data_IF_505337907112
#
_entry.id   IF_505337907112
#
_cell.length_a   1.000
_cell.length_b   1.000
_cell.length_c   1.000
_cell.angle_alpha   90.00
_cell.angle_beta   90.00
_cell.angle_gamma   90.00
#
_symmetry.space_group_name_H-M   'P 1'
#
loop_
_entity.id
_entity.type
_entity.pdbx_description
1 polymer ?
#
# COMPACT_ATOMS: atom_id res chain seq x y z
N UNK A 1 21.76 -37.08 5.46
CA UNK A 1 23.07 -36.20 5.41
C UNK A 1 22.54 -35.04 4.45
N UNK A 2 21.33 -34.03 5.32
CA UNK A 2 21.60 -32.71 4.67
C UNK A 2 22.26 -31.86 5.30
N UNK A 3 23.11 -31.19 5.15
CA UNK A 3 23.57 -30.41 5.84
C UNK A 3 23.12 -28.73 6.03
N UNK A 4 22.58 -28.18 7.05
CA UNK A 4 22.39 -27.23 7.04
C UNK A 4 23.23 -25.78 6.45
N UNK A 5 22.66 -25.02 5.59
CA UNK A 5 22.92 -23.40 5.33
C UNK A 5 22.52 -22.45 6.09
N UNK A 6 23.51 -21.69 7.36
CA UNK A 6 22.92 -21.11 7.88
C UNK A 6 22.60 -19.33 7.05
N UNK A 7 21.41 -19.14 7.33
CA UNK A 7 20.97 -17.80 6.72
C UNK A 7 21.54 -16.83 8.00
N UNK A 8 22.47 -15.77 7.40
CA UNK A 8 22.80 -14.77 8.65
C UNK A 8 22.08 -13.63 8.32
N UNK A 9 21.09 -13.41 9.36
CA UNK A 9 20.86 -12.07 9.70
C UNK A 9 21.20 -10.86 9.57
N UNK A 10 20.36 -10.11 8.74
CA UNK A 10 21.52 -8.36 8.33
C UNK A 10 20.69 -7.89 9.65
N UNK A 11 20.94 -6.83 10.50
CA UNK A 11 20.13 -5.69 11.20
C UNK A 11 19.79 -5.00 10.14
N UNK A 12 18.56 -4.88 10.35
CA UNK A 12 18.04 -3.27 9.80
C UNK A 12 17.86 -2.69 11.01
N UNK A 13 18.12 -1.59 10.81
CA UNK A 13 18.79 -0.48 11.68
C UNK A 13 17.21 0.98 10.78
N UNK A 14 16.01 0.99 11.01
CA UNK A 14 15.45 1.73 11.13
C UNK A 14 15.21 2.02 12.33
N UNK A 15 15.39 3.85 12.47
CA UNK A 15 15.26 4.70 13.23
C UNK A 15 13.72 5.47 13.26
N UNK A 16 13.27 4.21 13.83
CA UNK A 16 11.62 5.26 14.11
C UNK A 16 12.04 5.86 15.20
N UNK A 17 11.54 7.20 15.02
CA UNK A 17 11.36 8.58 15.82
C UNK A 17 10.42 9.05 16.41
N UNK A 18 10.15 7.73 17.64
CA UNK A 18 9.13 8.43 18.79
C UNK A 18 9.73 9.64 19.49
N UNK A 19 9.15 11.04 19.07
CA UNK A 19 9.38 11.75 19.81
C UNK A 19 8.71 11.76 21.49
N UNK A 20 9.40 11.53 22.43
CA UNK A 20 8.72 11.75 23.78
C UNK A 20 9.25 13.06 23.92
N UNK A 21 8.20 13.82 23.91
CA UNK A 21 8.45 15.50 24.51
C UNK A 21 7.82 15.44 26.24
N UNK A 22 8.73 14.99 27.06
CA UNK A 22 9.10 15.59 28.01
C UNK A 22 8.43 17.14 28.77
N UNK A 23 7.01 17.15 28.82
CA UNK A 23 6.58 18.06 29.86
C UNK A 23 5.46 17.48 30.57
N UNK A 24 5.53 17.30 31.91
CA UNK A 24 4.68 17.16 32.81
C UNK A 24 3.51 17.83 33.15
N UNK A 25 2.68 17.00 32.96
CA UNK A 25 1.05 17.15 33.69
C UNK A 25 0.09 15.88 33.04
N UNK A 26 -0.59 15.45 33.97
CA UNK A 26 -1.74 14.59 33.66
C UNK A 26 -2.67 14.81 33.18
N UNK A 27 -2.62 14.21 31.59
CA UNK A 27 -4.40 14.08 31.63
C UNK A 27 -4.51 12.76 29.95
N UNK A 28 -5.49 11.55 30.79
CA UNK A 28 -5.34 10.71 30.05
C UNK A 28 -5.61 10.65 28.73
N UNK A 29 -4.74 10.20 27.58
CA UNK A 29 -4.92 9.91 26.41
C UNK A 29 -5.44 8.40 25.79
N UNK A 30 -6.34 8.02 25.57
CA UNK A 30 -6.85 6.65 25.60
C UNK A 30 -7.05 6.98 23.95
N UNK A 31 -6.28 6.19 23.33
CA UNK A 31 -6.75 5.89 21.70
C UNK A 31 -5.49 5.96 20.51
N UNK A 32 -4.48 5.09 21.04
CA UNK A 32 -3.71 4.77 19.76
C UNK A 32 -4.14 4.32 18.90
N UNK A 33 -3.96 5.15 17.79
CA UNK A 33 -3.63 4.17 16.41
C UNK A 33 -2.64 3.43 16.40
N UNK A 34 -2.86 2.14 15.82
CA UNK A 34 -2.38 1.08 15.69
C UNK A 34 -1.77 1.34 13.94
N UNK A 35 -0.69 2.50 13.71
CA UNK A 35 0.03 2.31 12.41
C UNK A 35 0.86 0.94 12.38
N UNK A 36 0.57 -0.37 11.56
CA UNK A 36 1.21 -1.02 11.35
C UNK A 36 1.44 -1.35 9.44
N UNK A 37 2.26 -0.98 9.09
CA UNK A 37 2.11 -1.14 7.74
C UNK A 37 3.62 -1.88 7.80
N UNK A 38 3.70 -2.56 6.02
CA UNK A 38 4.58 -3.69 6.14
C UNK A 38 5.32 -2.54 4.84
N UNK A 39 6.40 -1.42 5.15
CA UNK A 39 7.12 -1.17 3.71
C UNK A 39 8.69 -2.92 4.01
N UNK A 40 8.63 -2.74 2.58
CA UNK A 40 9.59 -3.78 2.04
C UNK A 40 10.72 -3.39 1.77
N UNK A 41 12.36 -3.43 2.02
CA UNK A 41 13.23 -2.65 1.52
C UNK A 41 14.06 -3.73 1.15
N UNK A 42 14.39 -3.89 -0.28
CA UNK A 42 15.10 -4.98 -0.39
C UNK A 42 16.82 -4.56 -1.19
N UNK A 43 17.63 -4.60 -0.86
CA UNK A 43 18.66 -4.35 -1.17
C UNK A 43 19.34 -5.34 -2.18
N UNK A 44 19.60 -4.76 -3.31
CA UNK A 44 19.61 -5.75 -4.37
C UNK A 44 21.05 -5.57 -4.95
N UNK A 45 21.58 -7.09 -4.15
CA UNK A 45 23.27 -7.61 -4.70
C UNK A 45 22.78 -7.71 -6.07
N UNK A 46 24.14 -7.58 -6.45
CA UNK A 46 24.05 -7.75 -7.91
C UNK A 46 23.97 -9.48 -8.17
N UNK A 47 23.40 -9.88 -8.72
CA UNK A 47 22.84 -11.31 -9.38
C UNK A 47 22.42 -10.71 -10.74
N UNK A 48 22.99 -11.42 -11.71
CA UNK A 48 22.46 -12.07 -13.25
C UNK A 48 22.11 -13.50 -12.79
N UNK A 49 20.74 -13.58 -13.11
CA UNK A 49 19.86 -14.37 -13.11
C UNK A 49 17.75 -14.32 -13.03
N UNK A 50 17.49 -14.08 -13.77
CA UNK A 50 16.11 -14.72 -13.45
C UNK A 50 15.97 -15.03 -14.86
N UNK A 51 15.49 -16.66 -15.49
CA UNK A 51 15.34 -16.81 -16.51
C UNK A 51 14.12 -16.32 -17.30
N UNK A 52 14.12 -16.26 -18.38
CA UNK A 52 12.98 -15.33 -19.31
C UNK A 52 11.72 -15.96 -19.97
N UNK A 53 11.50 -17.42 -19.23
CA UNK A 53 11.06 -18.12 -20.16
C UNK A 53 10.01 -18.15 -20.12
N UNK A 54 8.81 -17.27 -19.41
CA UNK A 54 7.53 -17.11 -19.22
C UNK A 54 6.90 -15.97 -19.76
N UNK A 55 7.83 -14.96 -20.63
CA UNK A 55 6.93 -13.90 -21.34
C UNK A 55 7.71 -13.62 -22.53
N UNK A 56 6.57 -13.48 -23.47
CA UNK A 56 7.13 -12.52 -24.90
C UNK A 56 7.78 -11.67 -24.49
N UNK A 57 8.67 -11.37 -25.57
CA UNK A 57 9.64 -10.07 -25.25
C UNK A 57 8.85 -8.96 -25.71
N UNK A 58 7.56 -8.87 -26.51
CA UNK A 58 6.47 -7.42 -26.51
C UNK A 58 5.69 -7.34 -24.88
N UNK A 59 5.77 -7.92 -24.32
CA UNK A 59 4.80 -7.92 -22.53
C UNK A 59 5.90 -7.21 -22.05
N UNK A 60 7.09 -8.18 -22.42
CA UNK A 60 8.43 -7.25 -21.15
C UNK A 60 8.49 -5.92 -21.48
N UNK A 61 8.64 -5.43 -22.61
CA UNK A 61 8.82 -4.14 -23.29
C UNK A 61 7.90 -2.87 -22.56
N UNK A 62 6.95 -2.99 -22.06
CA UNK A 62 5.32 -2.44 -21.78
C UNK A 62 5.61 -2.26 -20.07
N UNK A 63 5.54 -3.63 -19.95
CA UNK A 63 4.96 -3.53 -18.51
C UNK A 63 6.55 -3.47 -17.61
N UNK A 64 7.36 -3.38 -18.33
CA UNK A 64 8.96 -2.92 -17.49
C UNK A 64 9.16 -1.16 -17.55
N UNK A 65 8.12 -0.56 -18.15
CA UNK A 65 8.16 0.63 -17.61
C UNK A 65 8.00 1.37 -16.68
N UNK A 66 9.34 2.44 -16.25
CA UNK A 66 8.23 2.64 -14.69
C UNK A 66 6.98 4.34 -15.49
N UNK A 67 6.01 4.06 -14.06
CA UNK A 67 5.38 5.17 -14.59
C UNK A 67 5.60 6.91 -14.20
N UNK A 68 7.06 6.98 -13.55
CA UNK A 68 7.54 8.28 -13.59
C UNK A 68 9.19 8.00 -13.27
N UNK A 69 9.81 8.71 -14.13
CA UNK A 69 11.55 8.97 -13.66
C UNK A 69 11.50 10.38 -13.26
N UNK A 70 12.65 10.23 -12.23
CA UNK A 70 13.10 11.52 -10.97
C UNK A 70 14.49 11.34 -11.36
N UNK A 71 15.44 12.50 -11.97
CA UNK A 71 16.67 12.38 -12.37
C UNK A 71 17.91 12.53 -10.95
N UNK A 72 17.04 13.26 -9.86
CA UNK A 72 17.38 13.71 -8.92
C UNK A 72 17.38 11.87 -7.88
N UNK A 73 18.41 11.59 -7.02
CA UNK A 73 18.50 10.21 -6.61
C UNK A 73 17.79 10.29 -4.49
N UNK A 74 16.79 9.50 -4.66
CA UNK A 74 15.66 9.09 -3.41
C UNK A 74 16.93 9.83 -2.22
N UNK A 75 16.33 10.66 -1.29
CA UNK A 75 17.13 10.88 0.77
C UNK A 75 16.01 11.20 1.08
N UNK A 76 14.98 11.43 0.65
CA UNK A 76 13.84 11.45 1.57
C UNK A 76 12.43 10.89 0.96
N UNK A 77 11.80 10.26 1.63
CA UNK A 77 10.68 9.56 1.26
C UNK A 77 9.71 9.44 2.69
N UNK A 78 8.69 10.03 2.38
CA UNK A 78 7.39 10.05 4.10
C UNK A 78 6.45 8.98 3.27
N UNK A 79 5.40 8.57 3.96
CA UNK A 79 4.99 7.59 3.79
C UNK A 79 3.57 7.79 4.54
N UNK A 80 1.89 7.21 4.86
CA UNK A 80 1.48 7.36 5.57
C UNK A 80 -0.22 6.71 5.03
N UNK A 81 -0.75 6.07 5.68
CA UNK A 81 -2.21 5.58 6.11
C UNK A 81 -3.42 6.12 6.99
N UNK A 82 -4.58 5.48 7.17
CA UNK A 82 -5.16 5.59 8.06
C UNK A 82 -5.79 6.78 8.03
N UNK A 83 -6.17 7.93 7.69
CA UNK A 83 -6.13 8.99 7.73
C UNK A 83 -7.73 8.96 8.11
N UNK A 84 -8.07 9.33 8.57
CA UNK A 84 -9.74 9.88 9.43
C UNK A 84 -9.93 11.15 8.81
N UNK A 85 -10.43 11.86 7.53
CA UNK A 85 -10.16 13.01 7.16
C UNK A 85 -11.20 13.77 7.96
N UNK A 86 -12.01 13.27 8.68
CA UNK A 86 -12.86 14.02 9.57
C UNK A 86 -12.22 14.65 11.24
N UNK A 87 -11.13 13.48 11.37
CA UNK A 87 -10.46 14.54 12.93
C UNK A 87 -9.41 14.98 12.23
N UNK A 88 -8.94 15.73 13.58
CA UNK A 88 -7.73 16.53 13.08
C UNK A 88 -6.02 15.80 12.84
N UNK A 89 -5.57 16.47 11.93
CA UNK A 89 -4.25 15.70 11.13
C UNK A 89 -3.03 16.74 11.64
N UNK A 90 -2.73 16.78 13.18
CA UNK A 90 -1.34 17.33 13.25
C UNK A 90 0.09 17.10 13.16
N UNK A 91 -0.14 15.94 12.03
CA UNK A 91 0.91 15.28 11.41
C UNK A 91 1.41 16.11 10.29
N UNK A 92 0.90 16.95 9.14
CA UNK A 92 1.25 17.47 8.12
C UNK A 92 2.26 18.65 8.47
N UNK A 93 2.44 19.55 9.32
CA UNK A 93 3.94 20.47 9.20
C UNK A 93 5.17 19.58 9.88
N UNK A 94 4.87 18.39 10.37
CA UNK A 94 6.48 17.76 10.87
C UNK A 94 6.39 16.93 9.52
N UNK A 95 5.87 16.40 8.53
CA UNK A 95 6.36 15.89 7.44
C UNK A 95 6.68 16.77 6.35
N UNK A 96 5.96 18.08 6.51
CA UNK A 96 6.72 19.67 5.54
C UNK A 96 8.03 19.41 5.64
N UNK A 97 7.96 19.70 7.39
CA UNK A 97 9.67 20.15 7.96
C UNK A 97 10.44 18.94 7.43
N UNK A 98 9.85 17.59 7.00
CA UNK A 98 11.12 16.89 7.24
C UNK A 98 11.74 17.05 5.42
N UNK A 99 11.08 17.50 4.36
CA UNK A 99 10.98 17.80 3.29
C UNK A 99 10.97 16.74 2.32
N UNK A 100 10.81 15.59 2.69
CA UNK A 100 10.35 14.61 1.47
C UNK A 100 10.26 14.92 0.10
N UNK A 101 11.02 14.34 -0.80
CA UNK A 101 11.27 14.04 -2.19
C UNK A 101 9.53 13.80 -2.79
N UNK A 102 9.12 13.02 -2.25
CA UNK A 102 7.52 12.05 -2.23
C UNK A 102 6.95 11.96 -0.72
N UNK A 103 5.75 12.08 -1.11
CA UNK A 103 4.80 11.55 0.11
C UNK A 103 4.19 10.58 -0.63
N UNK A 104 3.87 9.35 0.12
CA UNK A 104 2.83 8.20 -0.19
C UNK A 104 1.94 8.00 0.55
N UNK A 105 0.72 7.61 -0.04
CA UNK A 105 -0.80 7.27 0.75
C UNK A 105 -0.82 5.96 0.23
N UNK A 106 -0.60 5.32 1.47
CA UNK A 106 -0.41 3.46 1.36
C UNK A 106 -1.36 2.73 2.15
N UNK A 107 -2.50 3.10 1.75
CA UNK A 107 -4.43 2.94 1.74
C UNK A 107 -4.70 4.00 2.69
N UNK A 108 -5.86 4.25 2.84
CA UNK A 108 -6.91 4.65 3.95
C UNK A 108 -6.84 6.26 3.91
N UNK A 109 -6.37 6.75 3.06
CA UNK A 109 -6.58 8.49 2.60
C UNK A 109 -7.72 8.98 3.08
N UNK A 110 -8.72 8.53 3.04
CA UNK A 110 -10.62 8.64 3.19
C UNK A 110 -10.86 7.54 3.78
N UNK A 111 -11.89 7.99 4.64
CA UNK A 111 -12.91 6.92 4.74
C UNK A 111 -14.73 7.59 4.83
N UNK A 112 -14.59 6.66 3.62
CA UNK A 112 -16.27 7.33 2.98
C UNK A 112 -17.42 6.80 4.23
N UNK A 113 -17.95 7.94 3.93
CA UNK A 113 -19.15 7.79 5.11
C UNK A 113 -20.43 7.26 4.29
N UNK A 114 -20.39 7.09 2.61
CA UNK A 114 -21.42 6.54 1.76
C UNK A 114 -20.85 5.64 0.68
N UNK A 115 -21.00 4.56 0.51
CA UNK A 115 -20.41 3.05 0.38
C UNK A 115 -21.11 3.35 -1.70
N UNK A 116 -20.42 4.32 -2.15
CA UNK A 116 -20.51 5.33 -3.29
C UNK A 116 -19.56 5.90 -4.04
N UNK A 117 -19.04 5.64 -5.12
CA UNK A 117 -18.37 6.34 -5.98
C UNK A 117 -18.51 8.27 -5.27
N UNK A 118 -20.12 8.24 -5.17
CA UNK A 118 -19.80 9.85 -4.39
C UNK A 118 -19.49 9.70 -3.31
N UNK A 119 -19.53 9.12 -2.43
CA UNK A 119 -19.34 8.96 -1.05
C UNK A 119 -17.41 9.12 -1.17
N UNK A 120 -16.69 8.54 -1.98
CA UNK A 120 -15.27 8.55 -2.02
C UNK A 120 -15.10 10.17 -2.57
N UNK A 121 -16.01 10.60 -3.89
CA UNK A 121 -15.34 12.15 -3.99
C UNK A 121 -15.80 12.94 -2.81
N UNK A 122 -16.71 12.82 -2.27
CA UNK A 122 -17.10 13.63 -0.83
C UNK A 122 -15.79 13.33 0.15
N UNK A 123 -15.85 12.09 0.57
CA UNK A 123 -14.24 11.96 1.35
C UNK A 123 -12.96 12.78 0.93
N UNK A 124 -12.89 12.17 -0.83
CA UNK A 124 -11.71 13.21 -1.11
C UNK A 124 -11.60 14.99 -0.92
N UNK A 125 -12.48 15.14 -1.18
CA UNK A 125 -12.62 16.64 -1.32
C UNK A 125 -12.47 16.98 0.01
N UNK A 126 -12.93 16.18 0.96
CA UNK A 126 -13.16 16.84 2.38
C UNK A 126 -11.21 16.71 2.90
N UNK A 127 -10.72 15.73 2.20
CA UNK A 127 -8.83 15.75 2.61
C UNK A 127 -8.42 16.94 2.08
N UNK A 128 -8.91 17.10 0.40
CA UNK A 128 -8.40 18.25 -0.45
C UNK A 128 -8.68 19.83 0.64
N UNK A 129 -9.77 19.54 1.43
CA UNK A 129 -10.19 20.81 1.94
C UNK A 129 -9.16 21.00 3.17
N UNK A 130 -8.43 20.46 3.90
CA UNK A 130 -7.84 20.24 4.75
C UNK A 130 -6.74 21.11 4.82
N UNK A 131 -6.56 22.13 5.46
CA UNK A 131 -5.36 22.85 5.34
C UNK A 131 -3.91 22.85 5.36
N UNK A 132 -3.52 21.88 6.55
CA UNK A 132 -2.48 21.25 6.40
C UNK A 132 -1.70 20.18 5.35
N UNK A 133 -2.80 19.30 4.51
CA UNK A 133 -3.05 18.89 3.18
C UNK A 133 -2.38 19.84 2.39
N UNK A 134 -3.43 20.91 2.02
CA UNK A 134 -2.90 22.10 1.44
C UNK A 134 -1.43 22.88 1.27
N UNK A 135 -1.38 22.19 2.58
CA UNK A 135 0.08 23.46 2.46
C UNK A 135 1.05 22.15 2.18
N UNK A 136 1.07 20.90 2.54
CA UNK A 136 2.02 19.70 2.11
C UNK A 136 1.73 19.63 -0.01
N UNK A 137 0.89 19.84 -0.46
CA UNK A 137 0.55 19.98 -1.85
C UNK A 137 1.30 21.37 -2.25
N UNK A 138 0.99 22.15 -2.04
CA UNK A 138 2.24 23.55 -2.84
C UNK A 138 3.09 23.38 -1.73
N UNK A 139 3.88 22.69 -1.47
CA UNK A 139 5.48 22.51 -0.64
C UNK A 139 6.27 21.73 -1.89
N UNK A 140 5.75 21.42 -3.06
CA UNK A 140 6.52 21.07 -3.84
C UNK A 140 6.87 19.43 -3.92
N UNK A 141 6.60 18.84 -2.79
CA UNK A 141 6.23 17.72 -2.59
C UNK A 141 5.63 16.98 -3.58
N UNK A 142 6.35 15.64 -4.05
CA UNK A 142 5.41 15.12 -4.96
C UNK A 142 4.55 14.02 -4.07
N UNK A 143 3.35 13.96 -4.45
CA UNK A 143 2.25 12.95 -3.40
C UNK A 143 1.66 12.25 -4.69
N UNK A 144 2.10 10.65 -4.03
CA UNK A 144 1.47 9.35 -4.71
C UNK A 144 1.10 8.72 -3.82
N UNK A 145 0.65 7.47 -4.41
CA UNK A 145 0.10 6.42 -3.61
C UNK A 145 -0.64 4.95 -3.90
N UNK A 146 -1.38 4.48 -3.16
CA UNK A 146 -1.87 3.51 -3.34
C UNK A 146 -3.07 3.14 -2.59
N UNK A 147 -4.33 2.78 -3.10
CA UNK A 147 -5.81 3.02 -1.93
C UNK A 147 -5.66 1.64 -1.39
N UNK A 148 -6.29 1.86 -0.34
CA UNK A 148 -7.01 0.44 0.54
C UNK A 148 -8.36 0.65 0.65
N UNK A 149 -8.86 -0.42 1.86
CA UNK A 149 -10.56 -0.98 1.44
C UNK A 149 -11.51 0.37 0.99
N UNK A 150 -10.80 1.44 2.21
CA UNK A 150 -11.69 2.64 2.99
C UNK A 150 -11.65 3.78 1.46
N UNK A 151 -10.47 3.93 0.77
CA UNK A 151 -10.22 4.35 -0.61
C UNK A 151 -11.47 3.64 -1.49
N UNK A 152 -11.65 2.45 -1.72
CA UNK A 152 -11.63 1.78 -2.84
C UNK A 152 -13.35 1.64 -2.14
N UNK A 153 -13.88 1.88 -1.44
CA UNK A 153 -15.05 2.20 -1.33
C UNK A 153 -16.35 1.67 -0.25
N UNK A 154 -15.85 0.27 0.16
CA UNK A 154 -16.21 -1.14 1.33
C UNK A 154 -15.24 -1.71 1.83
N UNK A 155 -15.59 -1.92 3.15
CA UNK A 155 -14.33 -2.85 3.83
C UNK A 155 -14.30 -4.14 3.56
N UNK A 156 -13.10 -4.28 4.05
CA UNK A 156 -12.51 -5.96 2.99
C UNK A 156 -13.35 -5.96 1.87
N UNK A 157 -13.58 -5.35 1.23
CA UNK A 157 -14.25 -5.72 -0.62
C UNK A 157 -12.48 -5.64 -2.06
N UNK A 158 -12.65 -6.55 -2.24
CA UNK A 158 -11.62 -6.94 -3.90
C UNK A 158 -12.29 -6.93 -4.80
N UNK A 159 -11.64 -7.59 -5.74
CA UNK A 159 -12.58 -8.13 -7.06
C UNK A 159 -14.07 -7.67 -7.33
N UNK A 160 -14.71 -8.27 -6.62
CA UNK A 160 -16.12 -8.01 -6.30
C UNK A 160 -16.89 -6.86 -6.26
N UNK A 161 -16.36 -5.85 -5.98
CA UNK A 161 -16.58 -4.73 -5.48
C UNK A 161 -17.23 -3.84 -7.20
N UNK A 162 -19.37 -3.92 -6.87
CA UNK A 162 -19.18 -3.26 -8.41
C UNK A 162 -19.42 -2.19 -8.74
N UNK A 163 -18.27 -1.36 -8.29
CA UNK A 163 -18.15 -0.30 -8.89
C UNK A 163 -15.96 -0.02 -8.31
N UNK A 164 -15.68 -0.97 -8.96
CA UNK A 164 -14.35 -0.84 -8.38
C UNK A 164 -13.58 0.16 -10.02
N UNK A 165 -13.42 0.07 -10.93
CA UNK A 165 -13.39 1.11 -11.79
C UNK A 165 -13.51 2.82 -11.61
N UNK A 166 -14.59 2.54 -11.50
CA UNK A 166 -15.02 4.21 -10.90
C UNK A 166 -14.24 4.76 -9.43
N UNK A 167 -13.76 3.55 -8.01
CA UNK A 167 -12.87 3.62 -7.23
C UNK A 167 -11.87 4.20 -7.56
N UNK A 168 -11.50 2.98 -8.70
CA UNK A 168 -9.84 3.49 -9.13
C UNK A 168 -9.86 5.02 -9.78
N UNK A 169 -10.64 5.33 -10.69
CA UNK A 169 -10.96 7.07 -11.39
C UNK A 169 -10.92 7.95 -10.31
N UNK A 170 -11.33 7.63 -9.16
CA UNK A 170 -11.34 9.24 -7.89
C UNK A 170 -9.92 8.79 -7.52
N UNK A 171 -10.08 7.51 -7.02
CA UNK A 171 -8.21 8.02 -6.24
C UNK A 171 -7.35 8.31 -6.95
N UNK A 172 -7.14 8.10 -8.95
CA UNK A 172 -6.14 8.61 -9.56
C UNK A 172 -6.51 10.04 -9.71
N UNK A 173 -7.87 10.56 -9.34
CA UNK A 173 -8.60 12.19 -9.52
C UNK A 173 -8.39 13.00 -8.20
N UNK A 174 -8.28 12.02 -7.31
CA UNK A 174 -7.65 12.29 -5.58
C UNK A 174 -6.11 13.12 -5.59
N UNK A 175 -5.32 11.65 -6.23
CA UNK A 175 -3.42 12.05 -6.57
C UNK A 175 -3.59 13.05 -7.82
N UNK A 176 -4.26 13.98 -8.10
CA UNK A 176 -4.32 14.65 -9.59
C UNK A 176 -3.22 13.32 -10.98
N UNK A 177 -3.47 12.56 -10.84
CA UNK A 177 -2.88 11.65 -12.04
C UNK A 177 -3.51 11.87 -13.30
N UNK A 178 -2.51 12.95 -13.88
CA UNK A 178 -3.13 12.63 -15.51
C UNK A 178 -3.71 11.34 -16.45
N UNK A 179 -4.78 12.67 -17.41
CA UNK A 179 -5.37 11.44 -17.98
C UNK A 179 -4.81 10.64 -19.10
N UNK A 180 -3.55 10.91 -19.56
CA UNK A 180 -2.49 10.21 -20.46
C UNK A 180 -1.73 9.41 -19.78
N UNK A 181 -1.85 9.57 -18.19
CA UNK A 181 -0.83 8.02 -17.21
C UNK A 181 -1.29 6.66 -17.96
N UNK A 182 -0.09 5.69 -17.75
CA UNK A 182 -1.03 4.36 -17.99
C UNK A 182 -1.93 3.76 -16.81
N UNK A 183 -1.56 4.64 -15.82
CA UNK A 183 -2.54 4.22 -14.70
C UNK A 183 -4.40 3.83 -15.30
N UNK A 184 -4.45 5.17 -15.87
CA UNK A 184 -6.01 5.35 -16.24
C UNK A 184 -6.33 4.29 -17.36
N UNK A 185 -5.12 3.57 -17.95
CA UNK A 185 -5.54 2.28 -19.07
C UNK A 185 -5.26 0.99 -18.55
N UNK A 186 -5.16 0.78 -17.41
CA UNK A 186 -5.06 -0.78 -16.63
C UNK A 186 -6.07 -0.72 -15.70
N UNK A 187 -5.70 -2.05 -15.35
CA UNK A 187 -6.94 -2.23 -14.29
C UNK A 187 -5.89 -2.36 -13.06
N UNK A 188 -6.42 -1.67 -11.96
CA UNK A 188 -5.66 -1.52 -11.09
C UNK A 188 -5.18 -0.47 -10.67
N UNK A 189 -4.61 0.37 -9.67
CA UNK A 189 -4.14 1.63 -9.19
C UNK A 189 -2.62 1.66 -8.84
N UNK A 190 -2.09 0.03 -9.01
CA UNK A 190 -0.49 -0.08 -8.89
C UNK A 190 0.61 1.09 -9.80
N UNK A 191 1.48 0.82 -9.55
CA UNK A 191 2.51 2.42 -10.20
C UNK A 191 3.99 2.05 -9.56
N UNK A 192 5.07 1.93 -10.81
CA UNK A 192 6.22 2.36 -10.56
C UNK A 192 7.03 3.60 -10.47
N UNK A 193 7.79 3.63 -10.01
CA UNK A 193 8.86 5.06 -9.70
C UNK A 193 10.10 5.20 -9.58
N UNK A 194 10.69 5.67 -10.46
CA UNK A 194 12.26 5.91 -10.13
C UNK A 194 12.92 6.65 -10.17
N UNK A 195 14.11 7.03 -8.96
CA UNK A 195 14.78 7.55 -8.61
C UNK A 195 16.41 7.58 -9.09
N UNK A 196 16.54 9.07 -9.36
CA UNK A 196 18.36 8.40 -9.77
C UNK A 196 18.32 8.01 -10.38
N UNK A 197 20.05 7.87 -10.83
CA UNK A 197 20.73 6.53 -12.08
C UNK A 197 21.73 5.83 -11.41
N UNK A 198 21.66 4.39 -12.21
CA UNK A 198 22.82 3.86 -11.61
C UNK A 198 24.20 4.44 -11.24
N UNK A 199 24.73 4.34 -10.02
CA UNK A 199 24.52 2.94 -9.10
C UNK A 199 23.57 3.58 -8.19
N UNK A 200 22.94 4.57 -7.93
CA UNK A 200 22.34 5.09 -6.73
C UNK A 200 20.88 5.67 -7.22
N UNK A 201 20.46 4.50 -7.58
CA UNK A 201 18.98 4.55 -8.51
C UNK A 201 18.33 3.57 -7.35
N UNK A 202 17.21 4.47 -6.72
CA UNK A 202 15.94 3.89 -5.97
C UNK A 202 14.90 3.20 -7.04
N UNK A 203 13.88 2.43 -6.55
CA UNK A 203 13.03 1.75 -7.43
C UNK A 203 11.75 1.70 -6.71
N UNK A 204 10.29 2.61 -6.60
CA UNK A 204 9.50 2.52 -5.33
C UNK A 204 8.26 1.92 -6.65
N UNK A 205 7.83 0.57 -5.43
CA UNK A 205 6.81 -0.03 -6.43
C UNK A 205 5.29 -0.05 -5.75
N UNK A 206 4.01 0.41 -5.86
CA UNK A 206 3.53 0.75 -5.38
C UNK A 206 2.20 -0.65 -5.96
N UNK A 207 1.87 -1.68 -4.72
CA UNK A 207 0.95 -2.17 -5.40
C UNK A 207 -0.73 -2.28 -5.22
N UNK A 208 -1.65 -2.45 -6.23
CA UNK A 208 -2.56 -2.54 -5.43
C UNK A 208 -3.19 -3.49 -4.51
N UNK A 209 -3.68 -3.68 -3.85
CA UNK A 209 -4.35 -5.17 -3.10
C UNK A 209 -5.34 -4.85 -3.00
N UNK A 210 -6.58 -4.11 -3.77
CA UNK A 210 -7.98 -4.50 -3.73
C UNK A 210 -8.35 -5.03 -5.08
N UNK A 211 -8.01 -4.08 -6.35
CA UNK A 211 -8.77 -4.21 -7.80
C UNK A 211 -9.33 -5.65 -8.36
N UNK A 212 -7.89 -6.47 -8.21
CA UNK A 212 -7.81 -8.08 -8.53
C UNK A 212 -7.67 -9.02 -7.06
N UNK A 213 -8.21 -8.51 -6.34
CA UNK A 213 -7.95 -9.71 -5.29
C UNK A 213 -9.29 -10.15 -4.80
N UNK A 214 -8.89 -11.64 -4.40
CA UNK A 214 -10.21 -12.53 -4.64
C UNK A 214 -10.97 -12.20 -2.66
N UNK A 215 -11.67 -13.09 -2.89
CA UNK A 215 -12.65 -12.76 -1.66
C UNK A 215 -11.58 -13.36 -0.09
N UNK A 216 -11.75 -13.14 0.69
CA UNK A 216 -11.13 -13.85 1.63
C UNK A 216 -11.99 -15.81 1.84
N UNK A 217 -11.34 -16.75 2.33
CA UNK A 217 -11.47 -17.85 2.42
C UNK A 217 -13.03 -17.88 3.26
N UNK A 218 -13.24 -16.66 4.40
CA UNK A 218 -13.52 -16.46 5.33
C UNK A 218 -14.17 -15.13 5.17
N UNK A 219 -15.27 -14.96 4.81
CA UNK A 219 -16.02 -13.55 4.54
C UNK A 219 -15.76 -12.92 6.05
N UNK A 220 -15.72 -11.47 5.69
CA UNK A 220 -15.62 -10.63 6.73
C UNK A 220 -17.22 -10.02 7.30
N UNK A 221 -17.60 -10.75 8.48
CA UNK A 221 -18.71 -9.73 8.98
C UNK A 221 -18.35 -8.57 9.45
N UNK A 222 -17.22 -7.93 9.49
CA UNK A 222 -16.99 -6.56 9.99
C UNK A 222 -17.65 -5.65 9.70
N UNK A 223 -18.23 -5.45 7.96
CA UNK A 223 -19.15 -4.57 7.93
C UNK A 223 -20.41 -4.76 8.06
N UNK A 224 -20.89 -5.30 8.81
CA UNK A 224 -21.78 -5.80 9.05
C UNK A 224 -22.95 -4.67 10.15
N UNK A 225 -23.94 -4.07 10.23
CA UNK A 225 -24.12 -2.85 11.19
C UNK A 225 -24.72 -3.30 12.60
N UNK A 226 -23.98 -4.19 12.82
CA UNK A 226 -24.56 -4.49 14.41
C UNK A 226 -23.67 -5.08 15.65
N UNK A 227 -23.47 -4.03 16.85
CA UNK A 227 -22.80 -4.14 17.73
C UNK A 227 -21.98 -5.41 18.17
N UNK A 228 -20.36 -5.34 18.49
CA UNK A 228 -19.43 -6.31 17.95
C UNK A 228 -19.50 -7.19 16.80
N UNK A 229 -19.58 -6.73 15.93
CA UNK A 229 -19.03 -7.03 13.98
C UNK A 229 -17.34 -7.12 14.21
N UNK A 230 -16.81 -6.34 14.69
CA UNK A 230 -15.12 -6.40 14.10
C UNK A 230 -15.25 -7.55 15.21
N UNK A 231 -15.51 -7.76 16.42
CA UNK A 231 -15.06 -8.28 17.18
C UNK A 231 -15.43 -9.65 17.10
N UNK A 232 -16.59 -10.30 16.61
CA UNK A 232 -16.67 -11.59 15.56
C UNK A 232 -16.09 -11.83 14.32
N UNK A 233 -15.85 -10.85 13.56
CA UNK A 233 -14.81 -11.17 12.56
C UNK A 233 -13.79 -11.94 13.12
N UNK A 234 -13.07 -10.51 14.05
CA UNK A 234 -11.90 -11.27 14.24
C UNK A 234 -11.60 -12.41 15.50
N UNK A 235 -13.05 -12.97 16.01
CA UNK A 235 -12.88 -14.52 16.49
C UNK A 235 -13.34 -15.00 15.70
N UNK A 236 -14.40 -14.98 14.74
CA UNK A 236 -14.08 -15.94 13.94
C UNK A 236 -13.02 -16.24 12.72
N UNK A 237 -11.97 -15.52 12.51
CA UNK A 237 -10.70 -15.65 11.68
C UNK A 237 -10.04 -16.10 12.67
N UNK A 238 -9.92 -15.89 13.79
CA UNK A 238 -9.04 -16.68 14.66
C UNK A 238 -9.43 -18.26 14.87
N UNK A 239 -11.04 -18.38 15.06
CA UNK A 239 -11.09 -20.01 15.15
C UNK A 239 -10.95 -20.87 14.27
N UNK A 240 -11.52 -19.98 13.13
CA UNK A 240 -11.28 -20.77 11.08
C UNK A 240 -9.68 -21.08 11.46
N UNK A 241 -8.78 -19.84 11.45
CA UNK A 241 -7.54 -20.38 11.66
C UNK A 241 -7.19 -21.49 12.47
N UNK A 242 -7.86 -21.61 13.49
CA UNK A 242 -7.02 -22.88 14.62
C UNK A 242 -7.85 -24.22 14.16
N UNK A 243 -8.64 -24.10 13.46
CA UNK A 243 -9.70 -25.05 13.01
C UNK A 243 -8.89 -25.46 11.48
N UNK A 244 -8.00 -24.90 10.99
CA UNK A 244 -7.54 -25.09 9.31
C UNK A 244 -8.19 -24.85 8.23
N UNK A 245 -9.66 -24.31 9.06
CA UNK A 245 -10.52 -23.49 8.09
C UNK A 245 -10.11 -22.83 6.91
N UNK A 246 -10.15 -22.98 5.47
CA UNK A 246 -9.80 -22.29 4.61
C UNK A 246 -8.06 -22.72 4.21
N UNK A 247 -7.47 -23.86 4.88
CA UNK A 247 -6.11 -23.65 4.61
C UNK A 247 -5.82 -23.97 2.93
N UNK A 248 -6.59 -24.63 2.15
CA UNK A 248 -6.80 -25.60 1.23
C UNK A 248 -7.25 -24.19 0.02
N UNK A 249 -7.81 -23.04 0.70
CA UNK A 249 -7.85 -21.42 0.01
C UNK A 249 -6.90 -21.27 -1.30
N UNK A 250 -7.01 -21.30 -2.23
CA UNK A 250 -6.31 -20.79 -3.15
C UNK A 250 -6.88 -19.16 -3.20
N UNK A 251 -6.12 -17.89 -3.04
CA UNK A 251 -6.68 -16.87 -3.85
C UNK A 251 -5.25 -16.01 -3.94
N UNK A 252 -5.62 -15.15 -5.21
CA UNK A 252 -4.90 -14.17 -5.53
C UNK A 252 -5.38 -12.66 -4.89
N UNK A 253 -3.85 -11.78 -4.74
CA UNK A 253 -3.77 -10.42 -4.42
C UNK A 253 -4.05 -9.58 -5.19
N UNK A 254 -3.11 -10.02 -5.87
CA UNK A 254 -2.79 -9.00 -7.46
C UNK A 254 -3.36 -9.09 -8.78
N UNK A 255 -3.50 -10.77 -9.35
CA UNK A 255 -4.33 -11.12 -9.83
C UNK A 255 -3.26 -11.22 -11.18
N UNK A 256 -3.26 -11.58 -12.23
CA UNK A 256 -2.24 -12.01 -13.56
C UNK A 256 -1.75 -10.47 -13.97
N UNK A 257 -2.14 -10.01 -14.39
CA UNK A 257 -1.60 -8.77 -15.04
C UNK A 257 -1.06 -7.84 -14.33
N UNK A 258 -0.97 -8.06 -12.87
CA UNK A 258 -0.42 -7.20 -11.78
C UNK A 258 0.76 -7.94 -11.60
N UNK A 259 0.57 -9.23 -11.04
CA UNK A 259 1.86 -10.39 -10.89
C UNK A 259 2.87 -10.06 -12.23
N UNK A 260 2.83 -10.26 -13.81
CA UNK A 260 3.57 -9.67 -14.69
C UNK A 260 3.89 -8.30 -14.94
N UNK A 261 3.36 -7.44 -14.11
CA UNK A 261 3.72 -6.12 -14.03
C UNK A 261 5.19 -6.31 -13.04
N UNK A 262 4.61 -6.98 -12.14
CA UNK A 262 5.94 -6.43 -10.86
C UNK A 262 6.72 -7.62 -11.67
N UNK A 263 6.74 -8.43 -11.44
CA UNK A 263 7.58 -9.52 -12.38
C UNK A 263 8.63 -8.98 -13.38
N UNK A 264 8.39 -7.87 -14.75
CA UNK A 264 8.46 -6.92 -15.73
C UNK A 264 9.19 -6.25 -14.68
N UNK A 265 8.86 -5.25 -13.54
CA UNK A 265 9.84 -4.74 -13.20
C UNK A 265 10.69 -4.31 -12.81
N UNK A 266 10.90 -5.94 -11.73
CA UNK A 266 11.80 -6.48 -11.04
C UNK A 266 13.04 -6.69 -12.08
N UNK A 267 12.40 -7.92 -12.60
CA UNK A 267 13.51 -8.76 -13.78
C UNK A 267 14.81 -7.87 -14.42
N UNK A 268 14.83 -6.61 -14.65
CA UNK A 268 15.11 -5.87 -15.59
C UNK A 268 15.94 -4.51 -14.60
N UNK A 269 15.68 -4.69 -13.56
CA UNK A 269 16.33 -3.43 -12.31
C UNK A 269 17.44 -3.02 -12.63
N UNK A 270 18.13 -1.70 -12.59
CA UNK A 270 19.27 -1.36 -12.33
C UNK A 270 19.24 -0.75 -11.09
N UNK A 271 18.29 -0.34 -10.38
CA UNK A 271 17.97 0.06 -8.61
C UNK A 271 18.79 -1.03 -7.71
N UNK A 272 19.59 -0.04 -7.05
CA UNK A 272 19.89 -0.60 -5.95
C UNK A 272 19.45 -1.00 -4.98
N UNK A 273 18.22 -0.57 -5.04
CA UNK A 273 16.96 0.02 -3.53
C UNK A 273 15.71 -0.14 -4.49
N UNK A 274 15.42 -1.73 -3.85
CA UNK A 274 13.06 -1.75 -4.10
C UNK A 274 12.80 -1.58 -3.02
N UNK A 275 11.84 -0.44 -3.18
CA UNK A 275 10.84 0.30 -2.36
C UNK A 275 9.45 -0.56 -2.69
N UNK A 276 9.21 -1.90 -1.84
CA UNK A 276 8.03 -2.47 -2.06
C UNK A 276 6.89 -1.74 -1.53
N UNK A 277 5.48 -1.19 -1.49
CA UNK A 277 4.31 -0.46 -0.96
C UNK A 277 3.66 -1.77 -1.09
N UNK A 278 2.99 -1.83 -0.37
CA UNK A 278 1.92 -2.36 0.22
C UNK A 278 0.47 -1.92 1.05
N UNK A 279 -0.72 -1.88 1.00
CA UNK A 279 -1.88 -1.75 1.44
C UNK A 279 -2.19 -2.23 2.46
N UNK A 280 -2.09 -3.56 2.56
CA UNK A 280 -2.38 -4.50 3.74
C UNK A 280 -0.43 -5.49 4.48
N UNK A 281 -0.89 -5.97 5.15
CA UNK A 281 0.53 -6.47 5.85
C UNK A 281 0.43 -7.79 4.96
N UNK A 282 2.10 -7.79 4.67
CA UNK A 282 2.74 -8.59 3.42
C UNK A 282 3.31 -9.82 4.75
N UNK A 283 4.12 -9.62 5.54
CA UNK A 283 4.52 -10.84 6.22
C UNK A 283 3.70 -11.27 7.74
N UNK A 284 2.76 -10.59 7.28
CA UNK A 284 1.43 -10.72 9.17
C UNK A 284 1.05 -12.08 9.01
N UNK A 285 1.65 -13.59 10.00
CA UNK A 285 0.29 -14.48 9.96
C UNK A 285 -0.55 -13.99 10.88
N UNK A 286 -0.66 -12.60 11.86
CA UNK A 286 -2.00 -12.44 12.45
C UNK A 286 -3.12 -12.26 11.63
N UNK A 287 -4.30 -13.87 11.85
CA UNK A 287 -6.01 -13.79 11.41
C UNK A 287 -6.62 -12.50 11.17
N UNK A 288 -6.43 -11.68 12.59
CA UNK A 288 -7.50 -10.94 12.77
C UNK A 288 -7.07 -9.38 11.63
N UNK A 289 -5.87 -9.58 11.53
CA UNK A 289 -5.83 -8.09 10.32
C UNK A 289 -6.17 -8.81 9.18
N UNK A 290 -6.11 -8.21 7.85
CA UNK A 290 -5.89 -8.30 6.50
C UNK A 290 -4.79 -8.25 6.17
N UNK A 291 -4.20 -9.35 5.54
CA UNK A 291 -2.71 -9.75 5.29
C UNK A 291 -2.54 -10.99 4.14
N UNK A 292 -1.40 -10.60 3.25
CA UNK A 292 -1.38 -11.49 2.15
C UNK A 292 -1.33 -13.24 2.43
N UNK A 293 -1.26 -13.37 3.56
CA UNK A 293 -1.28 -14.53 4.35
C UNK A 293 -3.00 -15.63 3.77
N UNK A 294 -3.73 -14.23 4.22
CA UNK A 294 -4.76 -15.25 4.00
C UNK A 294 -5.15 -15.30 2.41
N UNK A 295 -4.29 -15.32 1.13
CA UNK A 295 -4.58 -15.59 -0.31
C UNK A 295 -3.43 -16.36 -0.46
N UNK A 296 -2.88 -17.31 -0.05
CA UNK A 296 -1.74 -18.28 -0.78
C UNK A 296 -1.98 -18.89 -2.13
N UNK A 297 -1.25 -18.26 -2.83
CA UNK A 297 -1.26 -18.54 -4.73
C UNK A 297 -0.21 -19.54 -4.88
#
# INVERSE_FOLDING_TARGET
>A
IFSSSVCHSVKCRGSMIMNRSSSSSSHSLRGGCIFILALLLIEAEGQELINSDFLDDHDLNEWSIPDSFQPSPLRRLAFGSCNKQRLQQPLWDSIIDFEPQIWLWTGDAIYASIHSPDGLDQGYALQHLNPGYQRLLNAGIRVDGTYDDHDFGLNDFGRKLPFREASQARFLDFLRVGPASRRRARRGAYSAHVFGAPPRQAKVLLLDTRFHRDDHAVPSVGAAPFPLATVIAAAGRWACACLGIGADYGGDVLGDEQWRWLDAQLANSTAAVHIIVSSVQVLSSNPIFESWMHFPR
#
